data_IF_789679491961
#
_entry.id   IF_789679491961
#
_cell.length_a   1.000
_cell.length_b   1.000
_cell.length_c   1.000
_cell.angle_alpha   90.00
_cell.angle_beta   90.00
_cell.angle_gamma   90.00
#
_symmetry.space_group_name_H-M   'P 1'
#
loop_
_entity.id
_entity.type
_entity.pdbx_description
1 polymer ?
#
# COMPACT_ATOMS: atom_id res chain seq x y z
N UNK A 1 10.63 9.23 38.30
CA UNK A 1 10.33 9.04 37.09
C UNK A 1 8.86 8.02 36.48
N UNK A 2 8.99 7.22 36.94
CA UNK A 2 7.89 6.04 37.11
C UNK A 2 6.13 6.71 37.16
N UNK A 3 6.03 7.61 38.13
CA UNK A 3 4.87 8.18 38.17
C UNK A 3 4.46 9.47 36.85
N UNK A 4 5.68 9.92 36.60
CA UNK A 4 5.07 10.63 35.39
C UNK A 4 5.08 9.50 33.77
N UNK A 5 5.58 8.65 33.85
CA UNK A 5 5.41 7.81 32.60
C UNK A 5 4.00 7.13 32.35
N UNK A 6 3.26 6.49 33.73
CA UNK A 6 2.18 6.23 33.92
C UNK A 6 0.91 7.03 33.90
N UNK A 7 0.90 8.34 34.34
CA UNK A 7 0.45 9.52 33.91
C UNK A 7 0.33 9.95 32.80
N UNK A 8 1.55 10.01 31.27
CA UNK A 8 1.39 10.20 30.25
C UNK A 8 0.76 8.81 29.47
N UNK A 9 1.08 7.80 30.32
CA UNK A 9 0.43 6.59 29.48
C UNK A 9 -0.84 6.36 29.86
N UNK A 10 -1.68 7.02 30.94
CA UNK A 10 -2.76 7.03 30.98
C UNK A 10 -3.60 7.96 30.24
N UNK A 11 -3.04 9.52 30.09
CA UNK A 11 -3.57 10.49 29.36
C UNK A 11 -3.13 10.08 27.63
N UNK A 12 -2.80 9.36 27.60
CA UNK A 12 -2.84 9.03 26.00
C UNK A 12 -3.60 7.70 25.41
N UNK A 13 -4.01 6.96 26.89
CA UNK A 13 -5.00 6.13 26.74
C UNK A 13 -6.68 6.59 27.24
N UNK A 14 -6.72 7.39 27.52
CA UNK A 14 -7.95 8.78 27.48
C UNK A 14 -9.16 8.63 26.40
N UNK A 15 -8.45 8.82 25.02
CA UNK A 15 -9.28 9.12 23.95
C UNK A 15 -9.45 7.07 23.51
N UNK A 16 -8.49 6.74 23.19
CA UNK A 16 -9.28 4.96 23.59
C UNK A 16 -9.86 4.47 24.26
N UNK A 17 -10.35 4.60 25.76
CA UNK A 17 -11.09 4.26 26.62
C UNK A 17 -12.03 5.21 26.21
N UNK A 18 -12.06 6.39 25.78
CA UNK A 18 -13.62 6.86 25.39
C UNK A 18 -14.33 6.55 24.43
N UNK A 19 -13.66 5.83 23.49
CA UNK A 19 -13.90 5.12 22.22
C UNK A 19 -15.06 4.24 22.37
N UNK A 20 -14.37 2.98 24.22
CA UNK A 20 -15.07 2.02 24.38
C UNK A 20 -16.05 2.22 25.23
N UNK A 21 -16.10 3.56 25.59
CA UNK A 21 -17.90 3.59 26.84
C UNK A 21 -18.86 3.70 26.20
N UNK A 22 -19.17 4.30 24.92
CA UNK A 22 -19.83 3.82 23.75
C UNK A 22 -20.55 2.64 23.92
N UNK A 23 -19.89 1.02 23.66
CA UNK A 23 -20.04 -0.15 23.55
C UNK A 23 -20.07 -0.85 25.19
N UNK A 24 -20.18 0.02 25.84
CA UNK A 24 -20.28 -0.36 27.85
C UNK A 24 -21.49 0.30 27.79
N UNK A 25 -21.87 1.20 27.56
CA UNK A 25 -22.98 2.37 28.13
C UNK A 25 -23.15 2.91 26.59
N UNK A 26 -24.50 1.42 25.85
CA UNK A 26 -25.22 2.48 25.14
C UNK A 26 -26.65 3.32 24.82
N UNK A 27 -26.72 3.63 26.50
CA UNK A 27 -27.59 4.36 26.46
C UNK A 27 -26.64 5.85 26.63
N UNK A 28 -25.81 5.92 26.82
CA UNK A 28 -24.90 7.79 26.93
C UNK A 28 -24.66 8.17 25.96
N UNK A 29 -24.60 7.90 24.37
CA UNK A 29 -24.65 8.54 23.22
C UNK A 29 -25.77 9.51 23.10
N UNK A 30 -25.40 10.80 22.84
CA UNK A 30 -26.72 11.63 22.69
C UNK A 30 -27.36 11.38 21.31
N UNK A 31 -28.61 11.46 20.91
CA UNK A 31 -28.39 11.07 19.80
C UNK A 31 -28.95 9.44 19.26
N UNK A 32 -28.86 8.55 20.69
CA UNK A 32 -29.31 7.05 20.89
C UNK A 32 -30.70 6.59 21.05
N UNK A 33 -31.81 7.86 21.19
CA UNK A 33 -33.06 7.70 21.34
C UNK A 33 -33.69 7.33 20.07
N UNK A 34 -33.53 5.93 19.71
CA UNK A 34 -34.47 5.04 18.53
C UNK A 34 -33.58 4.21 17.76
N UNK A 35 -31.81 4.08 18.41
CA UNK A 35 -31.57 2.85 18.16
C UNK A 35 -31.37 1.59 19.02
N UNK A 36 -32.70 0.84 19.14
CA UNK A 36 -32.62 -0.09 19.51
C UNK A 36 -31.27 -1.05 19.11
N UNK A 37 -30.64 -1.36 20.15
CA UNK A 37 -28.96 -1.68 20.06
C UNK A 37 -28.64 -3.13 19.11
N UNK A 38 -29.97 -3.55 19.22
CA UNK A 38 -29.86 -5.06 18.41
C UNK A 38 -30.56 -5.41 17.46
N UNK A 39 -31.17 -4.02 16.61
CA UNK A 39 -31.66 -3.89 14.86
C UNK A 39 -30.54 -3.35 14.47
N UNK A 40 -29.59 -2.62 14.73
CA UNK A 40 -28.75 -1.91 14.32
C UNK A 40 -27.48 -2.74 13.86
N UNK A 41 -26.80 -3.37 14.98
CA UNK A 41 -25.92 -4.59 14.67
C UNK A 41 -26.20 -5.35 13.86
N UNK A 42 -27.21 -6.07 13.87
CA UNK A 42 -27.57 -7.22 13.24
C UNK A 42 -27.89 -6.33 11.65
N UNK A 43 -28.04 -5.32 11.58
CA UNK A 43 -28.67 -5.04 10.17
C UNK A 43 -27.32 -4.56 9.38
N UNK A 44 -26.24 -4.01 10.04
CA UNK A 44 -25.33 -3.89 9.48
C UNK A 44 -24.20 -5.36 9.61
N UNK A 45 -24.39 -6.10 10.07
CA UNK A 45 -24.25 -7.47 9.93
C UNK A 45 -24.55 -8.37 8.65
N UNK A 46 -26.07 -8.01 8.39
CA UNK A 46 -26.46 -8.92 7.11
C UNK A 46 -26.15 -8.23 5.35
N UNK A 47 -25.79 -6.17 5.63
CA UNK A 47 -26.15 -5.70 4.57
C UNK A 47 -25.25 -5.10 4.38
N UNK A 48 -24.32 -4.55 5.27
CA UNK A 48 -23.17 -4.02 5.38
C UNK A 48 -21.82 -4.80 5.15
N UNK A 49 -22.12 -5.74 6.45
CA UNK A 49 -20.65 -6.08 7.11
C UNK A 49 -19.75 -6.95 5.67
N UNK A 50 -20.34 -7.53 4.90
CA UNK A 50 -20.09 -8.21 4.10
C UNK A 50 -19.65 -7.75 2.81
N UNK A 51 -20.27 -6.91 2.07
CA UNK A 51 -19.55 -5.89 1.17
C UNK A 51 -18.20 -5.46 1.76
N UNK A 52 -18.21 -4.97 2.96
CA UNK A 52 -16.88 -3.87 3.38
C UNK A 52 -15.64 -5.14 3.75
N UNK A 53 -16.26 -6.23 3.78
CA UNK A 53 -14.75 -7.23 4.51
C UNK A 53 -14.41 -7.98 2.61
N UNK A 54 -15.45 -8.17 2.37
CA UNK A 54 -15.03 -8.63 0.55
C UNK A 54 -14.52 -7.36 0.05
N UNK A 55 -14.82 -5.96 -0.22
CA UNK A 55 -13.39 -4.49 -0.50
C UNK A 55 -12.02 -4.74 0.03
N UNK A 56 -12.13 -4.63 1.33
CA UNK A 56 -11.37 -4.94 2.28
C UNK A 56 -10.41 -6.09 1.74
N UNK A 57 -10.30 -7.52 1.68
CA UNK A 57 -10.05 -8.65 1.42
C UNK A 57 -9.36 -8.25 -0.19
N UNK A 58 -10.03 -7.57 -1.10
CA UNK A 58 -9.34 -7.49 -2.65
C UNK A 58 -8.58 -6.38 -2.45
N UNK A 59 -8.80 -5.30 -1.71
CA UNK A 59 -8.14 -4.36 -1.81
C UNK A 59 -6.65 -4.70 -0.91
N UNK A 60 -6.86 -5.57 0.02
CA UNK A 60 -5.31 -5.82 0.93
C UNK A 60 -4.73 -6.93 0.03
N UNK A 61 -5.07 -7.94 -0.65
CA UNK A 61 -4.19 -8.84 -1.52
C UNK A 61 -3.80 -7.90 -2.95
N UNK A 62 -4.67 -7.37 -3.65
CA UNK A 62 -4.58 -6.19 -4.40
C UNK A 62 -3.35 -5.37 -4.05
N UNK A 63 -2.99 -4.91 -3.08
CA UNK A 63 -2.18 -3.80 -2.48
C UNK A 63 -0.62 -4.86 -2.42
N UNK A 64 -0.95 -5.94 -1.80
CA UNK A 64 -0.10 -6.74 -1.53
C UNK A 64 0.69 -7.40 -2.73
N UNK A 65 0.30 -8.03 -3.78
CA UNK A 65 0.79 -8.31 -4.74
C UNK A 65 1.10 -6.60 -5.69
N UNK A 66 0.53 -5.73 -5.67
CA UNK A 66 1.09 -4.27 -6.33
C UNK A 66 2.84 -4.21 -5.96
N UNK A 67 2.84 -4.70 -4.06
CA UNK A 67 3.99 -3.96 -3.18
C UNK A 67 4.97 -5.35 -3.57
N UNK A 68 4.54 -6.26 -3.75
CA UNK A 68 5.74 -7.72 -3.65
C UNK A 68 6.24 -7.52 -5.27
N UNK A 69 5.62 -6.76 -6.37
CA UNK A 69 6.10 -7.36 -7.57
C UNK A 69 6.92 -5.46 -7.72
N UNK A 70 5.92 -4.69 -7.18
CA UNK A 70 6.75 -3.15 -7.58
C UNK A 70 8.46 -3.26 -6.86
N UNK A 71 8.20 -3.99 -5.30
CA UNK A 71 9.01 -3.84 -4.59
C UNK A 71 9.99 -4.86 -4.94
N UNK A 72 10.01 -6.16 -4.88
CA UNK A 72 10.76 -7.44 -5.43
C UNK A 72 11.56 -7.03 -6.39
N UNK A 73 10.80 -6.90 -8.02
CA UNK A 73 10.95 -6.36 -9.32
C UNK A 73 12.01 -5.43 -9.34
N UNK A 74 11.88 -4.08 -8.81
CA UNK A 74 12.65 -3.25 -7.92
C UNK A 74 14.06 -3.25 -7.67
N UNK A 75 14.24 -4.22 -6.37
CA UNK A 75 15.19 -4.59 -6.01
C UNK A 75 15.99 -5.90 -6.57
N UNK A 76 15.42 -6.27 -7.50
CA UNK A 76 16.00 -7.86 -8.07
C UNK A 76 16.55 -6.98 -9.55
N UNK A 77 16.02 -5.81 -9.49
CA UNK A 77 16.72 -4.71 -10.90
C UNK A 77 17.80 -4.30 -10.30
N UNK A 78 18.02 -3.34 -8.99
CA UNK A 78 18.82 -2.99 -8.38
C UNK A 78 20.36 -3.79 -8.21
N UNK A 79 19.63 -5.02 -7.59
CA UNK A 79 20.62 -6.06 -7.08
C UNK A 79 22.00 -6.51 -8.15
N UNK A 80 21.09 -6.79 -9.48
CA UNK A 80 21.95 -7.85 -10.04
C UNK A 80 22.15 -6.99 -11.72
N UNK A 81 21.80 -5.63 -11.59
CA UNK A 81 22.30 -5.20 -12.84
C UNK A 81 22.45 -3.59 -12.66
N UNK A 82 23.82 -3.46 -13.52
CA UNK A 82 24.70 -1.92 -13.47
C UNK A 82 23.86 -1.33 -14.73
N UNK A 83 23.43 -0.57 -14.76
CA UNK A 83 22.96 0.43 -15.63
C UNK A 83 23.17 1.94 -15.50
N UNK A 84 23.54 2.57 -16.18
CA UNK A 84 23.67 4.10 -16.27
C UNK A 84 22.57 5.11 -15.44
N UNK A 85 22.71 5.51 -14.43
CA UNK A 85 21.72 6.24 -13.76
C UNK A 85 21.28 5.72 -12.34
N UNK A 86 21.84 4.28 -12.42
CA UNK A 86 21.51 3.45 -11.17
C UNK A 86 21.27 4.06 -9.56
N UNK A 87 22.52 4.49 -9.52
CA UNK A 87 22.28 5.48 -8.38
C UNK A 87 21.40 6.49 -7.82
N UNK A 88 20.93 7.40 -9.06
CA UNK A 88 20.14 8.57 -9.25
C UNK A 88 18.19 7.14 -8.91
N UNK A 89 18.10 6.12 -9.96
CA UNK A 89 17.42 5.36 -9.52
C UNK A 89 17.01 4.64 -8.21
N UNK A 90 17.98 4.56 -7.52
CA UNK A 90 18.05 3.83 -6.23
C UNK A 90 17.33 4.71 -5.38
N UNK A 91 17.90 5.78 -5.42
CA UNK A 91 17.29 7.23 -4.45
C UNK A 91 15.93 7.14 -4.77
N UNK A 92 15.23 7.30 -6.14
CA UNK A 92 13.73 7.94 -6.48
C UNK A 92 13.03 6.82 -6.23
N UNK A 93 13.40 4.97 -5.80
CA UNK A 93 12.87 4.37 -5.87
C UNK A 93 12.28 4.25 -3.83
N UNK A 94 12.99 4.93 -3.32
CA UNK A 94 13.04 5.63 -1.52
C UNK A 94 12.42 7.22 -1.41
N UNK A 95 11.94 7.82 -2.62
CA UNK A 95 11.51 9.00 -2.28
C UNK A 95 9.94 9.14 -1.89
N UNK A 96 9.40 7.89 -1.99
CA UNK A 96 8.11 7.51 -1.45
C UNK A 96 7.46 7.58 -0.19
N UNK A 97 8.60 7.54 0.43
CA UNK A 97 8.79 7.47 1.76
C UNK A 97 8.93 8.60 2.73
N UNK A 98 9.85 9.42 1.84
CA UNK A 98 9.63 11.17 2.31
C UNK A 98 8.03 11.60 2.17
N UNK A 99 7.21 10.90 1.86
CA UNK A 99 6.17 12.17 1.78
C UNK A 99 4.71 11.21 1.79
N UNK A 100 4.03 11.78 3.08
CA UNK A 100 3.20 11.05 3.93
C UNK A 100 2.32 10.25 2.98
N UNK A 101 1.57 9.45 3.41
CA UNK A 101 1.11 8.26 2.64
C UNK A 101 -0.30 9.12 1.99
N UNK A 102 -1.20 9.77 3.03
CA UNK A 102 -2.11 10.34 2.89
C UNK A 102 -2.44 11.70 1.70
N UNK A 103 -0.63 12.71 1.87
CA UNK A 103 -0.75 13.20 0.96
C UNK A 103 -0.46 12.96 -0.64
N UNK A 104 0.18 11.70 -1.12
CA UNK A 104 0.68 11.17 -1.84
C UNK A 104 -0.81 10.49 -2.56
N UNK A 105 -1.68 9.98 -1.51
CA UNK A 105 -3.14 9.34 -2.05
C UNK A 105 -3.56 10.84 -2.90
N UNK A 106 -3.92 11.86 -2.41
CA UNK A 106 -4.71 13.18 -2.36
C UNK A 106 -3.69 13.53 -3.86
N UNK A 107 -2.77 13.60 -3.96
CA UNK A 107 -1.80 14.08 -5.28
C UNK A 107 -2.10 13.12 -6.48
N UNK A 108 -2.63 11.74 -6.14
CA UNK A 108 -2.66 10.68 -6.68
C UNK A 108 -4.54 11.06 -7.73
N UNK A 109 -5.05 11.65 -6.70
CA UNK A 109 -6.48 11.42 -7.20
C UNK A 109 -6.72 12.67 -7.82
N UNK A 110 -5.98 13.69 -7.85
CA UNK A 110 -5.95 14.99 -8.26
C UNK A 110 -5.44 15.20 -9.45
N UNK A 111 -4.34 14.60 -9.60
CA UNK A 111 -3.49 14.38 -11.05
C UNK A 111 -4.28 13.66 -11.66
N UNK A 112 -5.14 12.25 -11.34
CA UNK A 112 -5.34 11.62 -12.32
C UNK A 112 -6.61 11.76 -12.50
N UNK A 113 -7.32 12.79 -12.04
CA UNK A 113 -8.63 12.72 -11.95
C UNK A 113 -9.39 13.00 -13.33
N UNK A 114 -10.64 13.18 -13.60
CA UNK A 114 -11.14 13.91 -14.88
C UNK A 114 -10.61 15.12 -15.22
N UNK A 115 -10.72 16.22 -14.27
CA UNK A 115 -10.36 17.31 -14.08
C UNK A 115 -9.01 17.90 -14.24
N UNK A 116 -8.26 16.56 -13.96
CA UNK A 116 -6.53 16.51 -13.27
C UNK A 116 -5.44 16.74 -14.48
N UNK A 117 -4.50 17.48 -14.57
CA UNK A 117 -3.65 17.41 -15.45
C UNK A 117 -3.35 16.62 -16.98
N UNK A 118 -3.20 15.14 -16.23
CA UNK A 118 -3.10 13.79 -17.30
C UNK A 118 -4.06 14.10 -18.00
N UNK A 119 -5.00 13.48 -17.80
CA UNK A 119 -6.70 13.67 -18.16
C UNK A 119 -6.74 14.33 -19.21
N UNK A 120 -6.86 15.90 -19.10
CA UNK A 120 -6.86 16.86 -19.55
C UNK A 120 -6.10 16.84 -20.30
N UNK A 121 -4.49 16.64 -20.65
CA UNK A 121 -3.44 16.79 -21.53
C UNK A 121 -3.70 15.64 -22.53
N UNK A 122 -4.01 14.33 -22.06
CA UNK A 122 -4.08 13.40 -23.06
C UNK A 122 -6.05 13.47 -23.62
N UNK A 123 -6.76 14.35 -23.55
CA UNK A 123 -8.08 14.60 -23.94
C UNK A 123 -7.63 15.59 -24.81
N UNK A 124 -6.60 16.30 -24.65
CA UNK A 124 -6.32 17.76 -25.90
C UNK A 124 -5.33 17.05 -26.70
N UNK A 125 -4.06 16.34 -26.18
CA UNK A 125 -3.55 15.58 -27.06
C UNK A 125 -4.61 14.57 -28.40
N UNK A 126 -5.59 13.82 -27.82
CA UNK A 126 -5.88 12.57 -28.58
C UNK A 126 -7.24 13.09 -29.21
N UNK A 127 -7.77 14.25 -29.10
CA UNK A 127 -9.01 14.69 -29.60
C UNK A 127 -10.20 14.47 -29.14
N UNK A 128 -10.04 13.66 -27.70
CA UNK A 128 -11.32 13.35 -27.51
C UNK A 128 -11.90 13.86 -25.90
N UNK A 129 -13.22 14.21 -26.22
CA UNK A 129 -14.02 14.22 -24.51
C UNK A 129 -13.98 13.63 -23.42
N UNK A 130 -13.44 12.61 -23.57
CA UNK A 130 -13.68 11.47 -22.34
C UNK A 130 -12.75 10.11 -22.85
N UNK A 131 -11.61 9.87 -21.73
CA UNK A 131 -11.24 8.67 -22.09
C UNK A 131 -12.02 7.49 -21.26
N UNK A 132 -12.26 6.74 -22.09
CA UNK A 132 -13.12 5.57 -21.40
C UNK A 132 -12.62 4.45 -20.83
N UNK A 133 -10.77 4.38 -21.62
CA UNK A 133 -10.08 3.45 -20.82
C UNK A 133 -8.94 3.50 -19.67
N UNK A 134 -9.74 5.01 -19.39
CA UNK A 134 -8.64 5.53 -18.26
C UNK A 134 -9.46 5.46 -16.93
N UNK A 135 -9.06 4.78 -15.79
CA UNK A 135 -9.14 4.20 -14.39
C UNK A 135 -9.83 5.15 -13.83
N UNK A 136 -10.64 5.07 -12.68
CA UNK A 136 -11.44 6.30 -12.25
C UNK A 136 -10.20 5.89 -11.08
N UNK A 137 -9.58 6.95 -10.36
CA UNK A 137 -8.81 6.94 -9.51
C UNK A 137 -9.20 7.26 -8.01
N UNK A 138 -10.79 7.17 -8.05
CA UNK A 138 -11.22 7.08 -7.08
C UNK A 138 -12.28 5.60 -6.75
N UNK A 139 -12.17 4.43 -7.51
CA UNK A 139 -12.40 3.62 -7.50
C UNK A 139 -11.36 2.57 -6.55
N UNK A 140 -11.94 1.14 -6.45
CA UNK A 140 -10.64 0.41 -5.29
C UNK A 140 -9.63 -0.05 -6.04
N UNK A 141 -9.58 -0.17 -7.74
CA UNK A 141 -8.48 -0.36 -8.17
C UNK A 141 -7.41 0.92 -8.29
N UNK A 142 -7.87 2.09 -8.16
CA UNK A 142 -6.96 2.85 -8.02
C UNK A 142 -6.44 3.59 -6.68
N UNK A 143 -7.41 3.16 -5.36
CA UNK A 143 -6.80 3.07 -4.15
C UNK A 143 -6.15 1.45 -4.31
N UNK A 144 -6.06 0.23 -4.70
CA UNK A 144 -4.94 -0.77 -4.99
C UNK A 144 -3.72 -0.15 -5.58
N UNK A 145 -3.64 1.03 -6.69
CA UNK A 145 -2.33 1.20 -6.95
C UNK A 145 -1.76 2.39 -6.42
N UNK A 146 -2.60 3.09 -5.86
CA UNK A 146 -2.21 4.27 -4.90
C UNK A 146 -1.63 3.66 -3.70
N UNK A 147 -1.87 2.94 -3.00
CA UNK A 147 -1.44 2.15 -1.77
C UNK A 147 -0.11 1.47 -2.48
N UNK A 148 -0.08 0.91 -3.72
CA UNK A 148 1.17 -0.20 -4.08
C UNK A 148 2.17 1.06 -4.10
N UNK A 149 1.47 2.13 -4.96
CA UNK A 149 2.92 3.04 -4.65
C UNK A 149 3.70 3.73 -3.64
N UNK A 150 2.72 3.88 -2.61
CA UNK A 150 3.03 4.60 -1.53
C UNK A 150 3.83 3.48 -0.31
N UNK A 151 3.77 1.98 -0.81
CA UNK A 151 4.09 0.99 0.48
C UNK A 151 5.57 0.24 -0.13
N UNK A 152 5.07 0.22 -1.70
CA UNK A 152 6.60 -1.01 -2.32
C UNK A 152 7.65 -0.34 -1.78
N UNK A 153 8.27 1.09 -1.64
CA UNK A 153 9.62 1.22 -1.06
C UNK A 153 10.07 -0.02 0.32
N UNK A 154 9.08 0.39 1.44
CA UNK A 154 9.24 -1.03 2.51
C UNK A 154 9.64 -2.25 2.24
N UNK A 155 8.97 -2.71 1.20
CA UNK A 155 9.49 -4.00 0.58
C UNK A 155 10.66 -4.23 -0.24
N UNK A 156 10.82 -2.96 -1.01
CA UNK A 156 12.33 -3.15 -1.69
C UNK A 156 13.48 -3.23 -0.73
N UNK A 157 13.03 -1.68 0.04
CA UNK A 157 14.50 -2.16 1.01
C UNK A 157 14.64 -3.38 1.45
N UNK A 158 13.84 -3.93 2.35
CA UNK A 158 13.89 -5.67 2.23
C UNK A 158 14.40 -6.34 1.86
N UNK A 159 14.46 -6.79 0.60
CA UNK A 159 14.31 -7.27 -1.04
C UNK A 159 15.59 -6.67 -1.30
N UNK A 160 15.98 -5.48 -1.00
CA UNK A 160 17.40 -5.42 -1.85
C UNK A 160 18.13 -5.65 -0.83
N UNK A 161 18.10 -5.54 0.42
CA UNK A 161 19.29 -6.02 1.70
C UNK A 161 19.46 -7.66 1.58
N UNK A 162 18.27 -8.26 1.35
CA UNK A 162 18.50 -9.58 1.68
C UNK A 162 18.94 -10.50 -0.09
N UNK A 163 18.54 -9.52 -1.35
CA UNK A 163 19.79 -9.95 -2.66
C UNK A 163 20.92 -9.62 -2.45
N UNK A 164 21.20 -8.16 -2.02
CA UNK A 164 22.74 -7.79 -1.78
C UNK A 164 23.87 -8.90 -0.86
N UNK A 165 23.21 -9.37 0.06
CA UNK A 165 23.80 -10.33 0.80
C UNK A 165 24.03 -11.67 0.54
N UNK A 166 23.20 -11.72 -0.59
CA UNK A 166 23.15 -13.49 -1.47
C UNK A 166 23.94 -13.03 -2.76
N UNK A 167 24.15 -12.02 -3.63
CA UNK A 167 24.74 -11.87 -5.24
C UNK A 167 25.58 -12.86 -5.31
N UNK A 168 26.37 -12.62 -4.45
CA UNK A 168 27.70 -13.03 -4.79
C UNK A 168 27.74 -14.49 -5.01
N UNK A 169 26.85 -15.36 -4.07
CA UNK A 169 27.33 -16.55 -3.74
C UNK A 169 26.32 -17.27 -4.56
N UNK A 170 25.28 -16.73 -5.00
CA UNK A 170 24.20 -17.15 -5.72
C UNK A 170 24.32 -16.99 -7.32
N UNK A 171 25.13 -16.10 -7.52
CA UNK A 171 25.55 -16.26 -9.60
C UNK A 171 26.45 -16.86 -9.29
N UNK A 172 27.63 -17.93 -8.56
CA UNK A 172 28.15 -18.53 -8.86
C UNK A 172 27.77 -20.16 -9.06
N UNK A 173 26.62 -20.07 -8.37
CA UNK A 173 26.27 -21.52 -8.40
C UNK A 173 24.49 -21.42 -9.58
N UNK A 174 24.32 -19.69 -10.13
CA UNK A 174 23.49 -19.70 -10.94
C UNK A 174 24.25 -20.02 -12.61
N UNK A 175 25.53 -19.92 -12.44
CA UNK A 175 26.30 -20.46 -14.01
C UNK A 175 26.61 -21.63 -13.74
N UNK A 176 27.27 -21.90 -12.77
CA UNK A 176 26.92 -23.44 -12.64
C UNK A 176 26.33 -24.52 -13.22
N UNK A 177 25.16 -24.21 -12.66
CA UNK A 177 23.78 -24.53 -13.24
C UNK A 177 22.80 -23.90 -14.73
N UNK A 178 23.66 -23.10 -15.60
CA UNK A 178 23.50 -22.30 -16.86
C UNK A 178 22.08 -22.21 -16.52
N UNK A 179 22.06 -21.48 -15.27
CA UNK A 179 20.89 -20.44 -15.13
C UNK A 179 21.02 -19.26 -15.46
N UNK A 180 20.84 -18.54 -16.39
CA UNK A 180 20.82 -16.81 -16.72
C UNK A 180 19.48 -15.94 -16.75
N UNK A 181 19.71 -15.29 -16.48
CA UNK A 181 18.48 -13.74 -16.08
C UNK A 181 17.32 -14.04 -15.16
N UNK A 182 16.23 -14.22 -15.32
CA UNK A 182 15.25 -14.35 -15.08
C UNK A 182 15.01 -15.76 -14.31
N UNK A 183 15.61 -17.03 -15.44
CA UNK A 183 15.81 -18.31 -14.58
C UNK A 183 16.04 -18.47 -13.03
N UNK A 184 17.45 -17.80 -13.00
CA UNK A 184 17.97 -17.45 -11.84
C UNK A 184 17.24 -16.81 -10.80
N UNK A 185 16.58 -15.66 -10.98
CA UNK A 185 15.22 -15.24 -9.92
C UNK A 185 14.24 -16.25 -9.41
N UNK A 186 13.58 -16.61 -10.53
CA UNK A 186 12.24 -17.43 -10.17
C UNK A 186 13.13 -18.64 -9.44
N UNK A 187 14.21 -19.64 -10.22
CA UNK A 187 14.58 -20.71 -9.19
C UNK A 187 15.33 -20.72 -8.53
N UNK A 188 16.20 -20.19 -7.96
CA UNK A 188 17.32 -19.94 -7.28
C UNK A 188 16.88 -18.69 -6.05
N UNK A 189 16.83 -17.15 -6.79
CA UNK A 189 17.15 -16.51 -5.96
C UNK A 189 15.58 -16.07 -4.91
N UNK A 190 14.43 -15.99 -5.44
CA UNK A 190 12.86 -16.32 -4.81
C UNK A 190 12.71 -17.29 -3.76
N UNK A 191 12.69 -18.80 -4.22
CA UNK A 191 12.35 -19.37 -3.05
C UNK A 191 13.72 -19.86 -1.64
N UNK A 192 14.82 -19.09 -1.95
CA UNK A 192 15.70 -18.56 -0.55
C UNK A 192 15.57 -17.71 0.13
N UNK A 193 14.83 -16.20 -0.80
CA UNK A 193 14.60 -15.06 -0.29
C UNK A 193 13.67 -15.02 1.44
#
# INVERSE_FOLDING_TARGET
>A
MSRIVVLIALLLSLPLLGLGVPFLFPESMPGAVGMQGQGTLAHLWEFVLGDYLISTVILLLGVAVGVFVLGVGNAWLVANYQFPGKRIFEWSLILPLAIPTYVMAYLFVDVLDFSGPIQTGLRHALGLERLWFFPDPRSLGGAIWTFSFCLFPYVYLIARTAFLDRSGRLAEVAETLGYRGFQTFYKLVLPMA
#
